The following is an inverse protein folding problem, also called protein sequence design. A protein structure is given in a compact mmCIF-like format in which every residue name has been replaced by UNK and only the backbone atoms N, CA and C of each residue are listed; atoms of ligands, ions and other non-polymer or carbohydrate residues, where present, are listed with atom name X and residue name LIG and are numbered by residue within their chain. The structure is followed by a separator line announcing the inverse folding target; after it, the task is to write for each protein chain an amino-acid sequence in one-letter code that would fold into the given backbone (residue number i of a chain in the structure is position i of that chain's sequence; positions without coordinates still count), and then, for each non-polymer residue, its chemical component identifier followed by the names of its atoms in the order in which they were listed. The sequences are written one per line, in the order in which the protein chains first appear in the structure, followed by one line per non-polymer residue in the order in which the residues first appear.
data_IF_589694001698
#
_entry.id   IF_589694001698
#
_cell.length_a   1.000
_cell.length_b   1.000
_cell.length_c   1.000
_cell.angle_alpha   90.00
_cell.angle_beta   90.00
_cell.angle_gamma   90.00
#
_symmetry.space_group_name_H-M   'P 1'
#
loop_
_entity.id
_entity.type
_entity.pdbx_description
1 polymer ?
#
# COMPACT_ATOMS: atom_id res chain seq x y z
N UNK A 1 15.20 -44.74 16.75
CA UNK A 1 14.97 -44.53 15.84
C UNK A 1 16.20 -43.95 14.87
N UNK A 2 16.82 -44.52 13.50
CA UNK A 2 17.82 -44.32 12.88
C UNK A 2 17.63 -43.36 11.63
N UNK A 3 18.07 -41.84 12.09
CA UNK A 3 18.09 -41.08 11.23
C UNK A 3 18.66 -41.10 9.93
N UNK A 4 18.20 -41.18 8.47
CA UNK A 4 19.05 -40.74 7.18
C UNK A 4 19.48 -39.97 6.98
N UNK A 5 21.04 -39.87 6.57
CA UNK A 5 21.81 -38.81 6.33
C UNK A 5 21.27 -37.75 5.18
N UNK A 6 21.45 -36.61 5.41
CA UNK A 6 20.83 -36.00 3.62
C UNK A 6 22.78 -35.18 3.58
N UNK A 7 22.71 -35.76 1.92
CA UNK A 7 24.00 -35.69 1.41
C UNK A 7 23.65 -34.12 0.33
N UNK A 8 24.14 -33.33 0.93
CA UNK A 8 24.11 -31.62 -0.13
C UNK A 8 25.29 -31.76 -1.15
N UNK A 9 24.67 -32.35 -2.14
CA UNK A 9 25.78 -31.92 -3.57
C UNK A 9 26.10 -30.54 -3.95
N UNK A 10 27.39 -30.06 -3.43
CA UNK A 10 27.50 -28.82 -3.75
C UNK A 10 28.02 -27.43 -3.28
N UNK A 11 29.29 -27.68 -2.33
CA UNK A 11 30.11 -26.61 -2.35
C UNK A 11 31.22 -26.90 -1.96
N UNK A 12 32.13 -26.32 -3.37
CA UNK A 12 33.44 -26.63 -3.37
C UNK A 12 34.27 -25.54 -2.25
N UNK A 13 34.66 -26.36 -1.38
CA UNK A 13 35.48 -25.19 -0.36
C UNK A 13 37.22 -25.54 -0.76
N UNK A 14 37.57 -23.62 -0.62
CA UNK A 14 39.01 -23.17 -0.93
C UNK A 14 38.98 -21.74 -0.13
N UNK A 15 39.90 -21.72 1.01
CA UNK A 15 40.30 -20.69 1.94
C UNK A 15 39.79 -21.13 3.04
N UNK A 16 40.55 -21.89 3.67
CA UNK A 16 41.20 -21.58 5.17
C UNK A 16 41.80 -20.33 5.61
N UNK A 17 41.39 -19.65 6.85
CA UNK A 17 41.81 -18.48 6.70
C UNK A 17 43.20 -18.22 8.01
N UNK A 18 43.78 -17.48 7.45
CA UNK A 18 45.55 -17.17 8.22
C UNK A 18 46.17 -17.44 9.20
N UNK A 19 45.10 -17.58 10.59
CA UNK A 19 45.64 -17.78 11.61
C UNK A 19 46.32 -19.18 12.66
N UNK A 20 45.84 -20.11 11.56
CA UNK A 20 46.59 -21.38 12.66
C UNK A 20 47.42 -22.53 11.37
N UNK A 21 48.38 -21.26 10.87
CA UNK A 21 49.53 -21.55 10.30
C UNK A 21 50.86 -21.25 11.01
N UNK A 22 50.69 -20.14 11.47
CA UNK A 22 52.14 -20.14 12.65
C UNK A 22 52.48 -20.69 13.65
N UNK A 23 51.80 -21.42 13.73
CA UNK A 23 52.06 -23.24 14.97
C UNK A 23 53.09 -23.94 14.80
N UNK A 24 53.55 -24.66 13.46
CA UNK A 24 53.78 -25.51 12.73
C UNK A 24 55.66 -25.61 12.10
N UNK A 25 56.36 -24.24 12.51
CA UNK A 25 57.50 -24.13 12.39
C UNK A 25 58.44 -23.17 12.78
N UNK A 26 58.56 -23.43 13.73
CA UNK A 26 59.56 -23.13 14.61
C UNK A 26 60.77 -23.86 15.22
N UNK A 27 61.65 -24.86 14.44
CA UNK A 27 62.22 -25.60 15.06
C UNK A 27 63.70 -25.90 13.45
N UNK A 28 65.18 -24.50 13.87
CA UNK A 28 66.16 -24.97 13.56
C UNK A 28 67.14 -24.21 11.63
N UNK A 29 67.32 -23.25 11.84
CA UNK A 29 68.15 -22.41 11.58
C UNK A 29 69.51 -23.47 10.51
N UNK A 30 69.54 -22.86 9.40
CA UNK A 30 70.90 -22.45 8.43
C UNK A 30 72.10 -23.78 8.54
N UNK A 31 72.92 -23.47 7.47
CA UNK A 31 72.99 -22.91 6.13
C UNK A 31 73.30 -23.48 4.93
N UNK A 32 73.37 -23.20 3.79
CA UNK A 32 74.20 -23.15 2.26
C UNK A 32 75.72 -23.37 2.82
N UNK A 33 76.38 -23.56 1.70
CA UNK A 33 76.19 -23.69 0.02
C UNK A 33 77.08 -24.51 -0.41
N UNK A 34 76.75 -25.22 -1.81
CA UNK A 34 78.08 -24.36 -3.09
C UNK A 34 77.22 -25.29 -4.54
N UNK A 35 77.68 -24.56 -5.55
CA UNK A 35 78.08 -24.65 -6.87
C UNK A 35 77.35 -26.23 -7.75
N UNK A 36 78.19 -26.52 -8.89
CA UNK A 36 78.34 -25.75 -10.24
C UNK A 36 77.93 -26.25 -11.65
N UNK A 37 77.88 -25.76 -12.65
CA UNK A 37 77.76 -25.80 -13.85
C UNK A 37 77.00 -27.12 -14.74
N UNK A 38 76.87 -27.22 -15.89
CA UNK A 38 77.46 -26.82 -17.24
C UNK A 38 76.56 -27.34 -18.52
N UNK A 39 76.53 -26.74 -19.46
CA UNK A 39 76.84 -27.03 -21.26
C UNK A 39 75.52 -28.22 -21.30
N UNK A 40 75.06 -28.64 -22.70
CA UNK A 40 75.36 -27.75 -23.65
C UNK A 40 74.52 -28.57 -24.55
N UNK A 41 73.82 -27.52 -25.59
CA UNK A 41 73.12 -27.85 -26.77
C UNK A 41 73.81 -29.07 -27.62
N UNK A 42 73.65 -28.88 -29.00
CA UNK A 42 72.03 -28.81 -29.69
C UNK A 42 70.93 -29.62 -30.86
N UNK A 43 70.49 -29.92 -31.31
CA UNK A 43 69.89 -30.52 -32.76
C UNK A 43 70.29 -31.62 -33.09
N UNK A 44 69.49 -31.70 -34.26
CA UNK A 44 68.15 -31.65 -35.05
C UNK A 44 67.73 -32.83 -35.74
N UNK A 45 66.41 -32.72 -36.64
CA UNK A 45 65.73 -33.60 -37.59
C UNK A 45 65.08 -34.86 -37.36
N UNK A 46 63.91 -35.20 -37.83
CA UNK A 46 63.32 -34.87 -38.90
C UNK A 46 62.26 -36.36 -39.85
N UNK A 47 60.82 -35.54 -39.62
CA UNK A 47 60.10 -36.64 -40.46
C UNK A 47 59.16 -38.27 -39.90
N UNK A 48 58.28 -38.68 -40.07
CA UNK A 48 57.25 -38.47 -40.58
C UNK A 48 55.95 -39.58 -40.32
N UNK A 49 54.72 -39.18 -40.82
CA UNK A 49 53.39 -39.67 -41.46
C UNK A 49 52.65 -40.62 -40.84
N UNK A 50 51.74 -41.40 -40.71
CA UNK A 50 50.24 -40.79 -41.27
C UNK A 50 49.10 -41.29 -40.53
N UNK A 51 48.12 -40.60 -40.35
CA UNK A 51 46.89 -41.07 -40.87
C UNK A 51 45.89 -41.99 -39.72
N UNK A 52 44.58 -41.49 -39.31
CA UNK A 52 43.49 -41.57 -39.25
C UNK A 52 42.49 -40.38 -39.17
N UNK A 53 41.86 -39.48 -40.03
CA UNK A 53 40.38 -39.71 -40.57
C UNK A 53 39.45 -40.02 -39.24
N UNK A 54 38.46 -39.18 -38.68
CA UNK A 54 37.40 -39.03 -38.11
C UNK A 54 36.69 -37.64 -38.25
N UNK A 55 36.19 -37.05 -39.10
CA UNK A 55 35.53 -36.19 -39.37
C UNK A 55 34.11 -35.86 -39.16
N UNK A 56 34.43 -35.41 -37.69
CA UNK A 56 32.78 -34.93 -36.72
C UNK A 56 32.74 -33.61 -37.16
N UNK A 57 31.60 -33.38 -37.83
CA UNK A 57 31.63 -32.10 -38.90
C UNK A 57 30.01 -31.85 -37.42
N UNK A 58 30.27 -31.14 -36.24
CA UNK A 58 29.67 -30.66 -35.40
C UNK A 58 28.65 -29.45 -36.13
N UNK A 59 27.64 -29.84 -36.38
CA UNK A 59 26.61 -28.85 -36.99
C UNK A 59 26.09 -28.01 -35.42
N UNK A 60 26.58 -26.64 -35.75
CA UNK A 60 26.30 -26.07 -34.97
C UNK A 60 24.36 -26.03 -34.69
N UNK A 61 24.09 -26.54 -33.89
CA UNK A 61 22.77 -26.13 -33.62
C UNK A 61 22.41 -24.16 -34.03
N UNK A 62 21.65 -24.03 -35.51
CA UNK A 62 21.16 -23.25 -35.32
C UNK A 62 19.77 -23.11 -34.46
N UNK A 63 20.16 -22.81 -33.44
CA UNK A 63 18.81 -22.17 -32.39
C UNK A 63 18.22 -21.50 -33.30
N UNK A 64 17.22 -21.61 -33.54
CA UNK A 64 15.83 -20.55 -34.43
C UNK A 64 16.21 -19.21 -33.14
N UNK A 65 16.62 -17.95 -34.01
CA UNK A 65 16.88 -16.95 -33.31
C UNK A 65 15.57 -16.31 -33.41
N UNK A 66 14.30 -16.89 -31.93
CA UNK A 66 13.69 -15.89 -31.68
C UNK A 66 14.07 -15.46 -31.08
N UNK A 67 13.57 -13.68 -31.77
CA UNK A 67 14.26 -12.60 -31.16
C UNK A 67 13.94 -12.19 -29.45
N UNK A 68 14.88 -12.96 -28.20
CA UNK A 68 14.28 -12.36 -27.45
C UNK A 68 14.01 -11.43 -26.81
N UNK A 69 12.95 -11.31 -25.63
CA UNK A 69 11.87 -10.28 -25.93
C UNK A 69 12.94 -9.15 -25.66
N UNK A 70 14.18 -8.36 -24.93
CA UNK A 70 15.16 -7.94 -25.10
C UNK A 70 15.51 -7.36 -25.96
N UNK A 71 15.51 -8.16 -27.41
CA UNK A 71 16.17 -7.34 -28.33
C UNK A 71 15.27 -6.38 -29.15
N UNK A 72 13.82 -6.39 -28.78
CA UNK A 72 12.78 -5.82 -30.11
C UNK A 72 13.57 -3.64 -29.15
N UNK A 73 12.65 -3.59 -30.24
CA UNK A 73 12.30 -1.78 -30.10
C UNK A 73 11.70 -1.62 -29.16
N UNK A 74 12.36 -0.46 -27.96
CA UNK A 74 11.52 0.08 -26.35
C UNK A 74 9.76 0.37 -26.94
N UNK A 75 9.91 1.06 -27.89
CA UNK A 75 8.23 1.40 -28.40
C UNK A 75 7.27 0.16 -28.53
N UNK A 76 8.30 -0.90 -29.04
CA UNK A 76 7.45 -2.74 -29.23
C UNK A 76 7.21 -3.32 -27.76
N UNK A 77 8.05 -2.96 -26.75
CA UNK A 77 7.79 -3.43 -25.72
C UNK A 77 7.11 -2.61 -24.64
N UNK A 78 7.04 -1.07 -24.91
CA UNK A 78 5.93 -0.63 -24.54
C UNK A 78 3.89 -0.82 -25.03
N UNK A 79 4.18 -0.98 -25.94
CA UNK A 79 2.76 -1.43 -26.59
C UNK A 79 2.66 -2.47 -26.18
N UNK A 80 3.48 -3.82 -25.77
CA UNK A 80 3.39 -5.32 -25.86
C UNK A 80 2.29 -5.22 -24.49
N UNK A 81 3.99 -4.03 -23.22
CA UNK A 81 2.92 -3.99 -21.80
C UNK A 81 2.13 -3.39 -21.77
N UNK A 82 1.61 -2.54 -21.90
CA UNK A 82 0.89 -1.66 -21.93
C UNK A 82 -0.74 -2.36 -22.53
N UNK A 83 -0.81 -3.47 -23.33
CA UNK A 83 -1.65 -4.45 -23.89
C UNK A 83 -1.86 -5.40 -23.08
N UNK A 84 -0.99 -6.00 -22.65
CA UNK A 84 -0.91 -7.37 -21.43
C UNK A 84 -1.40 -7.25 -20.14
N UNK A 85 -1.77 -5.50 -20.01
CA UNK A 85 -1.60 -4.99 -18.43
C UNK A 85 -0.50 -6.01 -17.63
N UNK A 86 0.59 -6.83 -17.83
CA UNK A 86 1.53 -7.33 -16.96
C UNK A 86 2.33 -7.13 -16.40
N UNK A 87 2.29 -6.89 -14.78
CA UNK A 87 3.56 -6.52 -14.01
C UNK A 87 4.55 -7.15 -13.85
N UNK A 88 4.33 -8.84 -14.08
CA UNK A 88 5.60 -9.65 -14.28
C UNK A 88 6.25 -8.94 -15.59
N UNK A 89 6.08 -8.35 -16.59
CA UNK A 89 7.07 -8.08 -18.00
C UNK A 89 8.34 -7.40 -17.41
N UNK A 90 8.01 -6.06 -16.74
CA UNK A 90 8.97 -5.05 -16.18
C UNK A 90 9.93 -6.07 -14.67
N UNK A 91 9.15 -7.21 -14.22
CA UNK A 91 9.99 -7.55 -13.10
C UNK A 91 10.68 -8.94 -13.68
N UNK A 92 10.88 -9.63 -14.98
CA UNK A 92 11.52 -10.59 -15.34
C UNK A 92 12.80 -10.13 -15.64
N UNK A 93 13.46 -8.89 -16.33
CA UNK A 93 14.78 -8.30 -16.18
C UNK A 93 14.88 -7.40 -16.22
N UNK A 94 16.13 -6.48 -15.20
CA UNK A 94 16.34 -4.89 -15.20
C UNK A 94 16.17 -4.91 -16.28
N UNK A 95 16.83 -5.12 -17.85
CA UNK A 95 17.11 -4.11 -18.79
C UNK A 95 15.59 -3.69 -19.34
N UNK A 96 14.74 -4.72 -19.03
CA UNK A 96 12.95 -4.91 -19.31
C UNK A 96 12.33 -4.00 -19.03
N UNK A 97 12.70 -3.93 -17.23
CA UNK A 97 12.16 -2.92 -16.21
C UNK A 97 12.33 -1.68 -16.54
N UNK A 98 14.05 -1.33 -16.84
CA UNK A 98 14.39 0.22 -17.15
C UNK A 98 13.68 0.81 -18.56
N UNK A 99 13.40 0.00 -19.25
CA UNK A 99 12.93 0.28 -20.52
C UNK A 99 11.42 0.63 -20.65
N UNK A 100 10.67 -0.05 -19.36
CA UNK A 100 9.36 0.12 -19.47
C UNK A 100 9.05 0.97 -18.08
N UNK A 101 10.26 1.78 -17.31
CA UNK A 101 9.66 2.08 -16.63
C UNK A 101 9.88 4.07 -16.54
N UNK A 102 9.34 4.14 -18.25
CA UNK A 102 9.75 5.51 -18.68
C UNK A 102 8.39 6.36 -17.64
N UNK A 103 8.18 7.53 -17.56
CA UNK A 103 7.45 8.01 -16.90
C UNK A 103 5.60 8.06 -17.35
N UNK A 104 6.03 8.32 -18.66
CA UNK A 104 4.91 8.01 -19.83
C UNK A 104 4.01 6.92 -20.27
N UNK A 105 4.96 5.89 -19.74
CA UNK A 105 4.57 4.38 -20.02
C UNK A 105 3.90 3.88 -18.50
N UNK A 106 4.47 4.58 -17.14
CA UNK A 106 3.88 4.01 -15.81
C UNK A 106 2.44 5.03 -15.66
N UNK A 107 2.39 6.11 -16.23
CA UNK A 107 0.94 7.12 -16.47
C UNK A 107 0.01 6.64 -17.16
N UNK A 108 0.20 5.90 -18.59
CA UNK A 108 -0.38 5.34 -19.41
C UNK A 108 -0.85 4.13 -18.41
N UNK A 109 0.11 2.83 -18.29
CA UNK A 109 -0.30 1.89 -17.31
C UNK A 109 -1.26 2.32 -16.19
N UNK A 110 -0.84 3.60 -15.35
CA UNK A 110 -1.89 3.71 -14.03
C UNK A 110 -3.22 4.15 -14.86
N UNK A 111 -3.25 5.16 -16.42
CA UNK A 111 -4.72 5.29 -16.51
C UNK A 111 -5.56 4.11 -17.22
N UNK A 112 -4.83 3.13 -17.55
CA UNK A 112 -5.72 1.89 -18.17
C UNK A 112 -6.16 1.30 -16.58
N UNK A 113 -5.07 1.31 -15.66
CA UNK A 113 -5.68 0.25 -14.84
C UNK A 113 -6.65 1.18 -13.69
N UNK A 114 -6.59 2.26 -13.37
CA UNK A 114 -7.85 3.17 -13.00
C UNK A 114 -8.56 3.75 -13.49
N UNK A 115 -8.10 4.75 -14.30
CA UNK A 115 -9.28 5.75 -15.30
C UNK A 115 -10.40 5.15 -16.42
N UNK A 116 -9.47 4.44 -17.11
CA UNK A 116 -10.49 3.47 -18.61
C UNK A 116 -11.15 2.55 -17.83
N UNK A 117 -11.29 2.09 -16.69
CA UNK A 117 -12.14 0.85 -16.20
C UNK A 117 -13.33 1.21 -15.71
N UNK A 118 -14.03 2.55 -15.75
CA UNK A 118 -15.34 3.56 -15.66
C UNK A 118 -16.01 4.01 -17.35
N UNK A 119 -16.91 3.60 -17.53
CA UNK A 119 -17.31 4.28 -19.00
C UNK A 119 -17.61 5.41 -18.25
N UNK A 120 -16.94 6.57 -18.61
CA UNK A 120 -17.65 8.06 -17.89
C UNK A 120 -18.63 8.67 -18.74
N UNK A 121 -18.76 8.07 -20.15
CA UNK A 121 -19.60 8.69 -20.88
C UNK A 121 -21.24 8.33 -20.53
N UNK A 122 -21.41 7.20 -19.65
CA UNK A 122 -22.37 6.41 -19.99
C UNK A 122 -23.33 7.10 -18.08
N UNK A 123 -24.50 7.30 -17.94
CA UNK A 123 -25.09 7.25 -16.50
C UNK A 123 -24.62 6.68 -15.70
N UNK A 124 -24.05 7.52 -14.42
CA UNK A 124 -23.58 6.85 -13.59
C UNK A 124 -23.93 5.73 -12.64
N UNK A 125 -25.48 5.83 -12.71
CA UNK A 125 -26.21 4.30 -12.39
C UNK A 125 -25.55 2.47 -13.27
N UNK A 126 -25.58 3.24 -14.93
CA UNK A 126 -25.40 2.18 -15.77
C UNK A 126 -23.63 2.25 -16.08
N UNK A 127 -22.94 2.23 -15.16
CA UNK A 127 -21.48 2.12 -15.87
C UNK A 127 -21.05 0.73 -15.20
N UNK A 128 -20.24 0.56 -16.92
CA UNK A 128 -19.60 -0.60 -16.79
C UNK A 128 -18.65 -0.37 -15.66
N UNK A 129 -18.16 -1.40 -15.00
CA UNK A 129 -16.93 -1.06 -14.18
C UNK A 129 -16.01 -2.61 -14.46
N UNK A 130 -15.10 -2.49 -14.51
CA UNK A 130 -14.17 -2.99 -15.24
C UNK A 130 -12.77 -3.38 -14.41
N UNK A 131 -12.99 -2.77 -13.35
CA UNK A 131 -11.32 -2.15 -12.37
C UNK A 131 -11.35 -3.31 -11.74
N UNK A 132 -9.88 -4.04 -12.06
CA UNK A 132 -9.50 -4.81 -11.00
C UNK A 132 -8.58 -3.90 -9.35
N UNK A 133 -8.77 -4.92 -8.34
CA UNK A 133 -8.53 -4.58 -7.31
C UNK A 133 -7.07 -4.69 -7.07
N UNK A 134 -6.38 -5.89 -7.69
CA UNK A 134 -5.36 -6.79 -7.39
C UNK A 134 -4.51 -6.06 -7.91
N UNK A 135 -4.51 -5.76 -9.27
CA UNK A 135 -3.97 -4.92 -10.51
C UNK A 135 -3.60 -3.32 -9.52
N UNK A 136 -4.35 -2.74 -9.39
CA UNK A 136 -4.60 -1.26 -8.34
C UNK A 136 -3.10 -1.49 -7.57
N UNK A 137 -4.18 -2.73 -6.49
CA UNK A 137 -2.71 -2.86 -4.93
C UNK A 137 -1.45 -3.01 -5.81
N UNK A 138 -1.03 -3.69 -6.68
CA UNK A 138 0.39 -4.06 -7.12
C UNK A 138 0.75 -2.98 -7.80
N UNK A 139 -0.16 -2.20 -8.73
CA UNK A 139 0.28 -0.65 -9.11
C UNK A 139 0.81 0.29 -8.11
N UNK A 140 0.18 0.64 -6.64
CA UNK A 140 -0.20 1.30 -5.95
C UNK A 140 1.22 0.46 -4.92
N UNK A 141 1.68 -0.38 -4.95
CA UNK A 141 3.00 -1.20 -4.66
C UNK A 141 4.17 -0.32 -5.51
N UNK A 142 4.14 0.00 -6.29
CA UNK A 142 5.29 0.20 -7.08
C UNK A 142 5.74 1.75 -6.22
N UNK A 143 6.99 1.54 -6.68
CA UNK A 143 7.85 2.74 -6.12
C UNK A 143 7.65 3.82 -6.84
N UNK A 144 7.73 3.69 -7.99
CA UNK A 144 7.38 4.90 -8.85
C UNK A 144 6.08 5.64 -8.18
N UNK A 145 5.15 4.98 -7.90
CA UNK A 145 3.88 5.76 -7.83
C UNK A 145 4.15 6.21 -5.85
N UNK A 146 4.21 7.44 -6.02
CA UNK A 146 4.63 8.62 -4.70
C UNK A 146 3.12 9.42 -5.07
N UNK A 147 3.11 10.32 -4.05
CA UNK A 147 1.80 11.20 -3.70
C UNK A 147 2.40 12.35 -4.94
N UNK A 148 3.49 12.87 -5.61
CA UNK A 148 3.66 13.63 -6.86
C UNK A 148 3.16 13.14 -7.90
N UNK A 149 3.46 11.60 -8.08
CA UNK A 149 2.83 10.37 -9.09
C UNK A 149 1.06 10.74 -9.13
N UNK A 150 0.84 10.58 -8.08
CA UNK A 150 -0.72 10.40 -7.63
C UNK A 150 -0.93 11.73 -8.17
N UNK A 151 -1.00 13.06 -7.78
CA UNK A 151 -1.64 14.46 -8.19
C UNK A 151 -1.31 14.69 -9.89
N UNK A 152 -0.16 14.18 -10.36
CA UNK A 152 -0.10 14.21 -12.01
C UNK A 152 -1.25 12.87 -12.30
N UNK A 153 -1.13 11.94 -11.95
CA UNK A 153 -2.52 11.37 -12.16
C UNK A 153 -3.86 11.72 -12.47
N UNK A 154 -4.43 12.32 -10.96
CA UNK A 154 -5.37 12.98 -11.06
C UNK A 154 -5.36 14.13 -11.84
N UNK A 155 -4.46 15.16 -11.95
CA UNK A 155 -4.37 16.03 -12.85
C UNK A 155 -4.73 14.79 -14.88
N UNK A 156 -4.29 14.37 -14.78
CA UNK A 156 -4.01 13.58 -16.40
C UNK A 156 -5.33 13.31 -16.60
N UNK A 157 -5.99 12.70 -15.42
CA UNK A 157 -7.41 12.14 -15.69
C UNK A 157 -8.45 12.68 -15.68
N UNK A 158 -8.22 14.38 -14.92
CA UNK A 158 -8.64 15.59 -14.98
C UNK A 158 -9.03 15.59 -16.83
N UNK A 159 -7.91 16.34 -17.09
CA UNK A 159 -7.25 16.67 -18.30
C UNK A 159 -8.69 15.77 -19.41
N UNK A 160 -8.31 14.16 -19.15
CA UNK A 160 -9.10 13.28 -20.40
C UNK A 160 -10.40 13.38 -19.91
N UNK A 161 -10.94 13.57 -18.06
CA UNK A 161 -12.55 13.87 -18.53
C UNK A 161 -12.67 15.35 -19.40
N UNK A 162 -12.21 16.19 -18.59
CA UNK A 162 -12.89 17.84 -19.79
C UNK A 162 -12.40 17.58 -21.59
N UNK A 163 -12.00 16.57 -22.12
CA UNK A 163 -11.52 16.64 -23.60
C UNK A 163 -12.87 15.03 -23.74
N UNK A 164 -13.04 14.58 -22.98
CA UNK A 164 -14.26 13.51 -23.02
C UNK A 164 -15.59 14.02 -23.27
N UNK A 165 -15.68 15.05 -22.39
CA UNK A 165 -17.19 16.12 -22.36
C UNK A 165 -17.23 16.94 -23.10
N UNK A 166 -15.63 17.42 -24.18
CA UNK A 166 -16.05 18.28 -24.89
C UNK A 166 -17.02 19.49 -24.26
N UNK A 167 -16.97 20.46 -25.36
CA UNK A 167 -17.29 22.05 -25.97
C UNK A 167 -18.69 22.26 -24.79
N UNK A 168 -19.63 21.43 -25.00
CA UNK A 168 -21.25 21.26 -24.62
C UNK A 168 -20.88 21.62 -23.70
N UNK A 169 -20.20 21.03 -21.88
CA UNK A 169 -20.48 20.96 -20.96
C UNK A 169 -19.46 22.32 -20.67
N UNK A 170 -18.79 22.83 -21.40
CA UNK A 170 -17.73 24.93 -21.00
C UNK A 170 -19.18 25.65 -20.58
N UNK A 171 -20.35 25.44 -21.40
CA UNK A 171 -21.28 26.14 -21.68
C UNK A 171 -22.21 25.90 -20.20
N UNK A 172 -22.28 24.57 -19.51
CA UNK A 172 -23.07 24.48 -18.59
C UNK A 172 -22.56 25.61 -17.52
N UNK A 173 -21.36 25.91 -17.21
CA UNK A 173 -20.46 26.56 -15.56
C UNK A 173 -20.48 25.46 -14.58
N UNK A 174 -20.47 23.96 -15.14
CA UNK A 174 -20.51 22.89 -13.99
C UNK A 174 -18.73 22.72 -14.46
N UNK A 175 -17.68 23.09 -12.96
CA UNK A 175 -16.79 23.06 -12.81
C UNK A 175 -16.36 21.27 -12.74
N UNK A 176 -15.43 20.58 -13.55
CA UNK A 176 -15.28 19.48 -13.19
C UNK A 176 -13.84 19.28 -11.96
N UNK A 177 -14.62 18.68 -10.71
CA UNK A 177 -13.20 18.94 -9.69
C UNK A 177 -11.61 18.32 -9.86
N UNK A 178 -10.49 19.08 -9.88
CA UNK A 178 -9.36 18.32 -9.94
C UNK A 178 -8.37 18.39 -9.02
N UNK A 179 -7.16 18.48 -9.19
CA UNK A 179 -6.02 18.42 -8.39
C UNK A 179 -6.18 19.19 -6.97
N UNK A 180 -6.73 20.64 -7.35
CA UNK A 180 -6.85 21.67 -6.50
C UNK A 180 -7.89 20.75 -5.16
N UNK A 181 -8.42 20.31 -5.70
CA UNK A 181 -9.36 19.45 -4.40
C UNK A 181 -8.79 18.59 -3.52
N UNK A 182 -7.85 18.69 -3.78
CA UNK A 182 -6.72 18.00 -2.71
C UNK A 182 -5.94 19.10 -1.85
N UNK A 183 -6.04 19.89 -2.26
CA UNK A 183 -5.76 20.97 -1.16
C UNK A 183 -6.42 20.81 0.08
N UNK A 184 -5.15 20.89 0.96
CA UNK A 184 -5.86 20.80 2.34
C UNK A 184 -6.29 19.42 3.00
N UNK A 185 -6.25 18.01 2.00
CA UNK A 185 -7.20 17.28 2.21
C UNK A 185 -8.09 16.95 2.89
N UNK A 186 -8.90 17.59 2.20
CA UNK A 186 -10.74 17.94 2.73
C UNK A 186 -11.32 16.31 2.40
N UNK A 187 -11.76 15.43 2.61
CA UNK A 187 -12.28 14.20 2.36
C UNK A 187 -13.78 14.20 1.45
N UNK A 188 -14.33 14.96 2.31
CA UNK A 188 -15.34 15.89 1.52
C UNK A 188 -15.40 16.15 -0.11
N UNK A 189 -14.37 16.89 -0.27
CA UNK A 189 -13.54 17.68 -1.82
C UNK A 189 -13.34 16.91 -2.90
N UNK A 190 -12.63 16.12 -2.29
CA UNK A 190 -11.54 14.85 -3.38
C UNK A 190 -11.94 14.04 -3.15
N UNK A 191 -13.08 13.04 -2.72
CA UNK A 191 -13.95 12.05 -2.44
C UNK A 191 -15.47 12.12 -3.54
N UNK A 192 -15.43 13.55 -3.82
CA UNK A 192 -16.63 13.67 -4.87
C UNK A 192 -15.87 14.00 -6.23
N UNK A 193 -14.52 13.34 -6.62
CA UNK A 193 -13.77 13.38 -7.63
C UNK A 193 -14.26 11.91 -8.27
N UNK A 194 -15.32 11.15 -9.23
CA UNK A 194 -16.38 10.01 -9.37
C UNK A 194 -15.25 9.36 -10.72
N UNK A 195 -13.89 9.88 -10.98
CA UNK A 195 -13.30 9.65 -12.17
C UNK A 195 -12.02 8.85 -11.90
N UNK A 196 -11.37 9.16 -10.72
CA UNK A 196 -10.32 8.30 -10.19
C UNK A 196 -10.78 6.65 -9.68
N UNK A 197 -11.54 5.96 -10.02
CA UNK A 197 -12.23 4.80 -10.35
C UNK A 197 -11.02 3.92 -9.76
N UNK A 198 -10.84 3.99 -8.38
CA UNK A 198 -10.60 3.18 -7.33
C UNK A 198 -11.51 1.73 -7.27
N UNK A 199 -11.01 0.08 -7.42
CA UNK A 199 -11.42 -0.58 -7.17
C UNK A 199 -11.86 -1.24 -5.51
N UNK A 200 -13.44 -1.39 -6.02
CA UNK A 200 -13.76 -1.45 -4.33
C UNK A 200 -12.83 -3.00 -3.99
N UNK A 201 -12.16 -2.77 -2.37
CA UNK A 201 -11.68 -3.88 -2.20
C UNK A 201 -9.86 -4.06 -2.39
N UNK A 202 -9.23 -2.66 -3.01
CA UNK A 202 -7.95 -2.55 -3.13
C UNK A 202 -7.30 -2.09 -1.96
N UNK A 203 -5.87 -2.74 -2.01
CA UNK A 203 -4.71 -2.76 -0.56
C UNK A 203 -3.99 -1.54 -0.80
N UNK A 204 -3.98 -1.02 0.20
CA UNK A 204 -3.10 -0.48 0.74
C UNK A 204 -1.47 -0.70 0.88
N UNK A 205 -0.45 0.19 0.00
CA UNK A 205 0.78 -0.96 0.21
C UNK A 205 1.56 -0.88 1.52
N UNK A 206 1.87 -1.77 1.75
CA UNK A 206 3.15 -1.74 3.27
C UNK A 206 3.87 -0.80 3.14
N UNK A 207 4.63 -0.49 2.34
CA UNK A 207 6.09 1.00 2.46
C UNK A 207 5.01 2.16 2.61
N UNK A 208 3.98 2.37 2.90
CA UNK A 208 2.93 3.51 3.13
C UNK A 208 2.42 3.37 4.77
N UNK A 209 2.41 2.08 5.34
CA UNK A 209 1.60 1.64 6.57
C UNK A 209 2.50 1.92 7.61
N UNK A 210 3.88 2.38 7.51
CA UNK A 210 5.02 2.53 8.86
C UNK A 210 6.19 3.82 8.32
N UNK A 211 6.50 3.93 8.97
CA UNK A 211 7.32 5.58 8.97
C UNK A 211 8.73 5.35 8.03
N UNK A 212 9.64 6.18 8.12
CA UNK A 212 9.55 7.47 8.26
C UNK A 212 8.68 8.13 7.58
N UNK A 213 7.55 9.25 8.44
CA UNK A 213 6.59 9.69 8.08
C UNK A 213 6.88 11.13 7.51
N UNK A 214 6.87 11.03 6.05
CA UNK A 214 6.97 12.54 5.25
C UNK A 214 5.81 13.17 5.22
N UNK A 215 5.57 14.18 4.89
CA UNK A 215 4.37 14.95 4.53
C UNK A 215 3.52 14.06 3.45
N UNK A 216 4.37 13.71 2.52
CA UNK A 216 3.45 13.54 1.20
C UNK A 216 3.47 11.61 1.28
N UNK A 217 4.06 11.15 2.17
CA UNK A 217 3.94 10.00 2.33
C UNK A 217 2.00 9.55 3.04
N UNK A 218 2.35 10.88 4.57
CA UNK A 218 0.83 10.22 4.88
C UNK A 218 -0.10 11.17 4.45
N UNK A 219 0.23 11.79 3.64
CA UNK A 219 -1.18 12.43 2.46
C UNK A 219 -1.88 11.44 1.88
N UNK A 220 -0.52 10.53 0.96
CA UNK A 220 -1.04 9.81 0.14
C UNK A 220 -1.71 8.38 1.09
N UNK A 221 -1.19 8.26 1.78
CA UNK A 221 -2.05 7.24 2.89
C UNK A 221 -3.33 7.52 2.64
N UNK A 222 -3.19 8.84 3.62
CA UNK A 222 -4.99 9.83 4.20
C UNK A 222 -5.95 9.41 2.94
N UNK A 223 -5.15 10.21 1.56
CA UNK A 223 -5.56 9.74 0.64
C UNK A 223 -6.75 8.57 0.13
N UNK A 224 -5.56 7.05 0.03
CA UNK A 224 -5.91 5.91 -0.45
C UNK A 224 -7.15 5.59 1.00
N UNK A 225 -6.87 5.85 2.42
CA UNK A 225 -7.93 5.43 3.05
C UNK A 225 -9.04 5.83 2.63
N UNK A 226 -9.39 7.23 2.73
CA UNK A 226 -10.44 8.13 1.97
C UNK A 226 -11.45 7.44 1.10
N UNK A 227 -10.30 6.89 -0.34
CA UNK A 227 -10.75 6.24 -1.24
C UNK A 227 -10.97 4.43 -0.50
N UNK A 228 -11.33 4.41 0.57
CA UNK A 228 -11.41 3.03 0.38
C UNK A 228 -10.96 1.69 0.93
N UNK A 229 -9.64 2.48 0.66
CA UNK A 229 -8.10 1.84 0.77
C UNK A 229 -8.18 0.64 1.94
N UNK A 230 -7.71 -0.78 1.82
CA UNK A 230 -8.04 -1.71 3.08
C UNK A 230 -6.91 -2.80 3.27
N UNK A 231 -6.50 -2.86 4.45
CA UNK A 231 -5.16 -3.47 4.86
C UNK A 231 -5.29 -5.01 4.57
N UNK A 232 -4.40 -6.07 3.70
CA UNK A 232 -4.18 -7.13 3.40
C UNK A 232 -3.76 -7.98 4.74
N UNK A 233 -4.56 -8.05 5.65
CA UNK A 233 -4.70 -8.83 7.14
C UNK A 233 -4.11 -10.52 6.69
N UNK A 234 -4.47 -10.90 6.22
CA UNK A 234 -5.05 -12.61 5.64
C UNK A 234 -3.45 -12.91 4.87
N UNK A 235 -3.15 -12.18 3.71
CA UNK A 235 -1.81 -12.12 2.55
C UNK A 235 -0.53 -12.23 3.08
N UNK A 236 -0.20 -10.82 3.98
CA UNK A 236 0.49 -9.85 3.80
C UNK A 236 1.13 -9.83 5.64
N UNK A 237 2.09 -8.85 5.95
CA UNK A 237 2.23 -8.57 7.31
C UNK A 237 2.00 -7.26 7.39
N UNK A 238 0.76 -6.99 6.29
CA UNK A 238 0.95 -5.39 6.63
C UNK A 238 0.34 -4.65 7.80
N UNK A 239 -0.80 -5.21 8.27
CA UNK A 239 -1.60 -5.40 9.89
C UNK A 239 -0.69 -5.29 11.10
N UNK A 240 0.51 -5.94 11.02
CA UNK A 240 1.69 -5.67 11.91
C UNK A 240 2.61 -4.68 11.70
N UNK A 241 2.60 -4.69 10.07
CA UNK A 241 3.32 -2.77 9.82
C UNK A 241 2.41 -1.97 10.13
N UNK A 242 1.44 -1.82 9.79
CA UNK A 242 0.07 -0.45 10.49
C UNK A 242 0.36 -0.68 12.06
N UNK A 243 0.54 -1.36 12.42
CA UNK A 243 0.68 -1.44 14.39
C UNK A 243 1.84 -1.04 14.84
N UNK A 244 2.59 -1.24 14.16
CA UNK A 244 4.31 -0.49 14.49
C UNK A 244 4.36 1.22 13.80
N UNK A 245 3.52 1.17 12.29
CA UNK A 245 3.30 2.55 11.78
C UNK A 245 2.71 3.61 12.27
N UNK A 246 1.36 3.10 13.18
CA UNK A 246 0.40 3.43 14.18
C UNK A 246 1.78 4.16 15.60
N UNK A 247 2.88 3.40 15.79
CA UNK A 247 3.45 3.74 17.30
C UNK A 247 4.19 4.84 16.56
N UNK A 248 4.83 4.79 15.13
CA UNK A 248 6.05 5.63 14.71
C UNK A 248 5.22 7.13 14.64
N UNK A 249 4.09 6.92 13.86
CA UNK A 249 3.05 8.10 13.88
C UNK A 249 2.55 9.11 14.88
N UNK A 250 2.23 8.24 15.80
CA UNK A 250 2.01 8.71 17.34
C UNK A 250 3.76 9.79 17.36
N UNK A 251 4.33 8.82 18.07
CA UNK A 251 5.78 9.53 18.41
C UNK A 251 6.04 10.87 17.13
N UNK A 252 6.13 10.86 16.14
CA UNK A 252 6.23 11.16 15.43
C UNK A 252 5.46 12.78 14.86
N UNK A 253 4.03 12.62 15.79
CA UNK A 253 3.49 13.50 16.67
C UNK A 253 2.50 14.20 14.78
N UNK A 254 2.34 12.65 13.86
CA UNK A 254 1.85 13.06 12.29
C UNK A 254 0.39 12.44 12.83
N UNK A 255 -0.32 13.89 12.95
CA UNK A 255 -1.81 13.44 12.69
C UNK A 255 -2.00 12.99 11.70
N UNK A 256 -1.78 13.13 10.40
CA UNK A 256 -2.77 12.56 8.98
C UNK A 256 -2.33 11.05 8.95
N UNK A 257 -1.05 10.61 9.26
CA UNK A 257 -0.83 8.93 9.38
C UNK A 257 -1.51 8.30 10.72
N UNK A 258 -1.39 9.41 11.56
CA UNK A 258 -2.65 8.85 12.84
C UNK A 258 -4.16 8.83 12.13
N UNK A 259 -4.90 9.91 12.32
CA UNK A 259 -5.64 9.53 11.14
C UNK A 259 -6.01 8.61 10.39
N UNK A 260 -5.21 7.96 9.22
CA UNK A 260 -5.65 7.18 8.44
C UNK A 260 -5.51 5.67 9.01
N UNK A 261 -4.48 5.92 9.64
CA UNK A 261 -4.06 4.37 10.61
C UNK A 261 -5.40 4.00 11.41
N UNK A 262 -5.55 5.02 12.04
CA UNK A 262 -6.65 4.44 13.44
C UNK A 262 -8.11 3.88 12.42
N UNK A 263 -8.37 4.53 11.40
CA UNK A 263 -9.62 4.09 10.62
C UNK A 263 -8.95 2.74 9.98
N UNK A 264 -8.09 2.40 9.50
CA UNK A 264 -6.99 1.13 9.11
C UNK A 264 -7.31 0.02 10.57
N UNK A 265 -6.47 0.25 11.19
CA UNK A 265 -6.80 -0.34 12.36
C UNK A 265 -7.66 -0.54 13.55
N UNK A 266 -9.27 0.67 13.59
CA UNK A 266 -9.80 0.62 14.05
C UNK A 266 -11.42 -0.82 13.16
N UNK A 267 -11.43 -0.23 12.10
CA UNK A 267 -11.96 -1.62 11.49
C UNK A 267 -11.84 -2.68 11.75
N UNK A 268 -10.38 -3.16 12.06
CA UNK A 268 -9.90 -4.51 12.03
C UNK A 268 -10.05 -4.53 13.88
N UNK A 269 -10.52 -4.07 14.53
CA UNK A 269 -10.57 -3.87 16.02
C UNK A 269 -9.35 -3.77 17.15
N UNK A 270 -8.29 -3.65 15.85
CA UNK A 270 -6.67 -3.51 16.67
C UNK A 270 -6.15 -2.25 17.34
N UNK A 271 -7.08 -1.20 17.99
CA UNK A 271 -6.81 -0.17 18.47
C UNK A 271 -7.14 -0.96 19.88
N UNK A 272 -6.20 -0.56 20.85
CA UNK A 272 -6.01 -1.39 22.15
C UNK A 272 -5.89 -0.05 23.29
N UNK A 273 -5.83 -0.42 24.59
CA UNK A 273 -5.71 0.12 25.68
C UNK A 273 -4.32 0.78 25.77
N UNK A 274 -3.39 -0.25 24.94
CA UNK A 274 -2.03 -0.05 25.21
C UNK A 274 -1.96 1.00 24.08
N UNK A 275 -1.95 1.18 22.83
CA UNK A 275 -2.17 2.10 21.95
C UNK A 275 -2.69 3.42 22.05
N UNK A 276 -4.07 3.86 23.50
CA UNK A 276 -4.00 4.73 24.37
C UNK A 276 -2.67 5.04 25.22
N UNK A 277 -2.66 4.04 25.91
CA UNK A 277 -1.44 4.32 26.99
C UNK A 277 -0.02 5.26 26.43
N UNK A 278 0.52 4.18 25.25
CA UNK A 278 1.71 4.69 24.28
C UNK A 278 1.01 6.34 24.09
N UNK A 279 -0.15 6.77 23.14
CA UNK A 279 -0.11 8.25 23.11
C UNK A 279 -0.22 8.72 24.12
N UNK A 280 -0.96 8.92 25.39
CA UNK A 280 -1.01 9.45 26.53
C UNK A 280 0.64 9.67 27.62
N UNK A 281 1.00 8.63 28.28
CA UNK A 281 1.72 8.43 29.14
C UNK A 281 3.27 8.69 28.61
N UNK A 282 3.67 7.91 27.09
CA UNK A 282 4.65 8.05 26.13
C UNK A 282 5.03 9.23 25.32
N UNK A 283 4.07 9.61 24.91
CA UNK A 283 3.94 10.64 23.84
C UNK A 283 3.46 11.97 23.84
N UNK A 284 3.34 12.25 25.71
CA UNK A 284 2.52 13.61 25.78
C UNK A 284 1.10 13.69 25.87
N UNK A 285 0.72 13.08 25.23
CA UNK A 285 -0.93 13.27 24.90
C UNK A 285 -1.17 14.52 24.18
N UNK A 286 -1.40 14.42 23.07
CA UNK A 286 -1.35 15.59 21.97
C UNK A 286 -2.84 14.62 21.94
N UNK A 287 -3.86 15.82 21.87
CA UNK A 287 -5.41 16.04 22.19
C UNK A 287 -5.79 15.77 20.40
N UNK A 288 -4.85 16.59 19.43
CA UNK A 288 -5.68 15.97 18.00
C UNK A 288 -5.32 14.38 17.96
N UNK A 289 -4.14 14.05 18.24
CA UNK A 289 -3.72 12.46 18.18
C UNK A 289 -5.32 11.52 18.60
N UNK A 290 -5.07 11.97 19.97
CA UNK A 290 -6.07 10.99 20.51
C UNK A 290 -7.62 11.14 20.26
N UNK A 291 -7.96 12.40 19.71
CA UNK A 291 -8.82 12.56 18.84
C UNK A 291 -9.44 11.38 17.96
N UNK A 292 -8.52 11.52 17.30
CA UNK A 292 -8.35 10.49 16.12
C UNK A 292 -8.62 8.76 16.41
N UNK A 293 -7.59 8.65 17.71
CA UNK A 293 -7.73 7.54 18.45
C UNK A 293 -8.52 6.91 18.91
N UNK A 294 -9.85 7.67 19.62
CA UNK A 294 -10.55 7.52 21.03
C UNK A 294 -11.93 7.33 19.93
N UNK A 295 -11.73 8.23 19.02
CA UNK A 295 -13.03 8.28 17.78
C UNK A 295 -13.20 7.26 16.76
N UNK A 296 -12.68 6.38 16.58
CA UNK A 296 -12.51 5.52 15.97
C UNK A 296 -12.37 4.20 17.36
N UNK A 297 -11.64 4.28 18.45
CA UNK A 297 -12.23 3.48 19.62
C UNK A 297 -13.34 3.02 20.00
N UNK A 298 -13.98 4.43 20.29
CA UNK A 298 -15.79 4.15 20.97
C UNK A 298 -16.56 3.08 20.18
N UNK A 299 -16.26 3.34 18.73
CA UNK A 299 -17.05 2.53 17.52
C UNK A 299 -16.28 0.44 18.10
N UNK A 300 -15.27 0.38 18.50
CA UNK A 300 -15.04 -0.89 18.92
C UNK A 300 -15.95 -1.26 20.36
N UNK A 301 -15.72 -0.40 21.18
CA UNK A 301 -16.01 -0.64 22.31
C UNK A 301 -16.97 -1.38 22.92
N UNK A 302 -18.12 -1.65 22.11
CA UNK A 302 -19.32 -2.62 21.85
C UNK A 302 -19.16 -4.22 21.91
N UNK A 303 -18.20 -4.21 20.99
CA UNK A 303 -17.77 -5.79 20.22
C UNK A 303 -15.89 -6.01 20.77
N UNK A 304 -15.17 -5.50 21.26
CA UNK A 304 -13.94 -5.35 21.43
C UNK A 304 -13.58 -5.06 23.48
N UNK A 305 -14.69 -5.66 24.05
CA UNK A 305 -14.57 -5.23 25.71
C UNK A 305 -13.20 -5.58 26.22
N UNK A 306 -12.68 -7.13 25.90
CA UNK A 306 -11.33 -7.07 26.52
C UNK A 306 -9.93 -6.76 25.97
N UNK A 307 -10.08 -6.17 25.20
CA UNK A 307 -8.82 -5.28 24.47
C UNK A 307 -8.72 -3.78 25.23
N UNK A 308 -10.11 -3.17 25.19
CA UNK A 308 -10.21 -1.42 25.26
C UNK A 308 -10.80 -1.18 26.55
N UNK A 309 -9.82 -0.70 27.19
CA UNK A 309 -10.53 0.15 28.25
C UNK A 309 -10.15 1.34 28.75
N UNK A 310 -11.43 2.27 29.07
CA UNK A 310 -11.30 3.33 29.01
C UNK A 310 -11.32 3.94 30.21
N UNK A 311 -11.10 2.99 31.21
CA UNK A 311 -11.32 3.55 32.58
C UNK A 311 -9.84 2.81 33.30
N UNK A 312 -9.14 2.71 32.56
CA UNK A 312 -7.61 1.99 32.40
C UNK A 312 -6.48 2.83 33.69
N UNK A 313 -6.43 1.94 34.94
CA UNK A 313 -5.83 2.91 36.27
C UNK A 313 -4.89 3.64 36.08
N UNK A 314 -3.85 3.29 34.47
CA UNK A 314 -3.02 4.34 34.64
C UNK A 314 -2.96 5.41 33.50
N UNK A 315 -3.83 5.52 32.70
CA UNK A 315 -4.53 6.51 32.36
C UNK A 315 -5.22 7.50 33.13
N UNK A 316 -6.27 6.96 33.87
CA UNK A 316 -6.60 7.81 34.97
C UNK A 316 -5.41 8.29 36.09
N UNK A 317 -4.75 7.54 36.52
CA UNK A 317 -3.57 8.39 37.27
C UNK A 317 -2.69 9.27 36.80
N UNK A 318 -2.51 8.94 35.57
CA UNK A 318 -1.68 10.13 34.43
C UNK A 318 -2.61 11.22 34.40
N UNK A 319 -3.84 11.51 34.42
CA UNK A 319 -4.71 12.41 33.77
C UNK A 319 -4.67 13.26 35.11
N UNK A 320 -5.29 12.61 36.39
CA UNK A 320 -5.11 13.26 37.86
C UNK A 320 -3.62 14.14 37.83
N UNK A 321 -2.42 14.01 37.12
CA UNK A 321 -1.50 14.46 37.75
C UNK A 321 -1.44 15.57 36.73
N UNK A 322 -2.09 15.77 35.27
CA UNK A 322 -1.85 16.84 34.42
C UNK A 322 -2.29 17.59 34.25
N UNK A 323 -3.49 18.22 35.18
CA UNK A 323 -4.10 19.45 35.60
C UNK A 323 -5.30 19.30 34.59
N UNK A 324 -5.11 20.30 33.68
CA UNK A 324 -6.50 21.16 32.77
C UNK A 324 -6.56 19.63 31.36
N UNK A 325 -5.29 19.05 31.26
CA UNK A 325 -4.73 18.43 29.81
C UNK A 325 -5.46 16.70 30.80
N UNK A 326 -5.05 16.81 31.45
CA UNK A 326 -5.93 15.05 32.47
C UNK A 326 -6.95 15.46 32.11
N UNK A 327 -7.99 16.54 32.54
CA UNK A 327 -9.42 17.04 33.07
C UNK A 327 -10.30 16.78 31.71
N UNK A 328 -8.76 17.40 30.46
CA UNK A 328 -9.66 16.98 29.44
C UNK A 328 -9.49 15.24 28.81
N UNK A 329 -8.61 14.68 28.88
CA UNK A 329 -8.47 13.27 28.80
C UNK A 329 -9.38 12.48 29.63
N UNK A 330 -9.71 12.85 31.08
CA UNK A 330 -11.07 11.88 31.38
C UNK A 330 -12.18 12.22 30.92
N UNK A 331 -12.38 13.86 30.33
CA UNK A 331 -13.86 13.80 29.80
C UNK A 331 -13.73 13.19 27.84
N UNK A 332 -12.53 12.86 27.14
CA UNK A 332 -13.20 12.55 25.99
C UNK A 332 -13.07 11.12 26.68
N UNK A 333 -12.11 10.15 27.43
CA UNK A 333 -12.58 8.96 28.04
C UNK A 333 -13.95 8.83 28.21
N UNK A 334 -14.71 9.24 29.18
CA UNK A 334 -16.13 8.93 29.43
C UNK A 334 -16.84 9.10 28.30
N UNK A 335 -16.59 10.22 27.17
CA UNK A 335 -17.30 10.38 26.30
C UNK A 335 -17.40 9.58 25.16
N UNK A 336 -16.10 8.48 25.33
CA UNK A 336 -15.76 7.99 24.16
C UNK A 336 -16.14 6.48 24.99
N UNK A 337 -16.54 5.85 25.72
CA UNK A 337 -16.83 4.95 26.44
C UNK A 337 -18.55 5.23 26.44
N UNK A 338 -18.69 6.34 26.62
CA UNK A 338 -20.73 6.26 26.17
C UNK A 338 -20.80 6.55 24.74
N UNK A 339 -19.84 6.63 23.62
CA UNK A 339 -20.15 6.29 22.36
C UNK A 339 -20.76 7.62 21.71
N UNK A 340 -20.33 9.03 22.64
CA UNK A 340 -21.13 10.01 22.54
C UNK A 340 -19.68 10.72 22.76
N UNK A 341 -17.90 10.62 21.84
CA UNK A 341 -17.44 11.33 21.55
C UNK A 341 -17.08 12.21 20.32
N UNK A 342 -17.64 13.32 20.26
CA UNK A 342 -17.74 14.38 18.88
C UNK A 342 -16.30 14.15 18.27
N UNK A 343 -16.10 14.58 16.89
CA UNK A 343 -15.13 14.61 16.28
C UNK A 343 -14.72 15.92 16.66
N UNK A 344 -15.42 17.31 16.38
CA UNK A 344 -14.88 18.31 16.57
C UNK A 344 -15.80 18.76 18.06
N UNK A 345 -15.12 19.46 18.84
CA UNK A 345 -15.50 19.77 19.81
C UNK A 345 -16.01 20.90 19.71
N UNK A 346 -17.24 21.52 20.83
CA UNK A 346 -17.92 23.08 20.55
C UNK A 346 -16.62 24.16 20.33
N UNK A 347 -15.93 23.61 21.50
CA UNK A 347 -14.64 25.00 21.64
C UNK A 347 -13.76 25.75 20.28
N UNK A 348 -13.76 24.20 19.03
CA UNK A 348 -12.98 24.34 18.28
C UNK A 348 -13.41 25.42 17.12
N UNK A 349 -13.38 26.58 17.69
CA UNK A 349 -13.16 28.01 16.58
C UNK A 349 -12.66 27.81 15.43
N UNK A 350 -11.82 27.14 14.73
CA UNK A 350 -10.80 26.47 13.84
C UNK A 350 -10.79 25.28 13.29
N UNK A 351 -12.31 24.60 13.23
CA UNK A 351 -11.81 23.44 12.46
C UNK A 351 -10.53 23.14 11.33
N UNK A 352 -10.27 24.12 10.44
CA UNK A 352 -9.22 24.39 9.61
C UNK A 352 -7.85 23.55 9.59
N UNK A 353 -7.87 23.34 11.14
CA UNK A 353 -6.68 23.43 11.72
C UNK A 353 -6.46 21.89 12.18
N UNK A 354 -7.56 21.17 12.18
CA UNK A 354 -8.31 19.78 12.77
C UNK A 354 -7.94 19.48 11.51
N UNK A 355 -7.07 17.91 11.41
CA UNK A 355 -7.16 16.92 10.66
C UNK A 355 -8.22 16.09 10.30
N UNK A 356 -9.02 16.32 9.28
CA UNK A 356 -10.36 15.68 9.21
C UNK A 356 -10.38 14.17 9.09
N UNK A 357 -11.99 13.68 9.73
CA UNK A 357 -11.81 12.20 9.57
C UNK A 357 -11.63 11.74 8.65
N UNK A 358 -11.33 10.71 7.47
CA UNK A 358 -10.90 9.95 6.30
C UNK A 358 -12.13 9.76 5.96
N UNK A 359 -13.23 9.00 6.19
CA UNK A 359 -14.68 8.87 5.60
C UNK A 359 -15.56 10.18 5.66
N UNK A 360 -15.53 11.14 5.99
CA UNK A 360 -16.03 12.45 5.73
C UNK A 360 -16.44 12.50 4.28
N UNK A 361 -18.00 12.71 4.09
CA UNK A 361 -18.33 12.45 3.03
C UNK A 361 -20.01 13.25 2.27
N UNK A 362 -20.63 13.26 1.01
CA UNK A 362 -21.96 13.61 1.58
C UNK A 362 -23.30 13.27 2.40
N UNK A 363 -23.18 11.46 2.84
CA UNK A 363 -23.62 11.02 3.71
C UNK A 363 -23.04 10.61 5.22
N UNK A 364 -21.83 11.19 5.55
CA UNK A 364 -21.28 10.89 6.60
C UNK A 364 -20.71 12.40 7.08
N UNK A 365 -21.02 13.47 8.15
CA UNK A 365 -19.93 14.47 7.93
C UNK A 365 -19.66 14.47 9.40
N UNK A 366 -18.06 14.23 9.96
CA UNK A 366 -18.49 14.13 11.36
C UNK A 366 -18.28 15.37 12.01
N UNK A 367 -18.86 16.97 11.45
CA UNK A 367 -19.00 17.73 11.91
C UNK A 367 -20.80 17.99 12.73
N UNK A 368 -21.39 17.15 11.93
CA UNK A 368 -22.84 16.86 12.53
C UNK A 368 -22.77 16.21 13.83
N UNK A 369 -23.61 16.75 14.69
CA UNK A 369 -23.66 16.34 16.36
C UNK A 369 -24.22 14.51 15.84
N UNK A 370 -23.62 13.45 17.02
CA UNK A 370 -23.90 12.20 17.27
C UNK A 370 -25.17 12.10 17.40
N UNK A 371 -26.27 11.69 16.64
CA UNK A 371 -27.33 11.21 16.21
C UNK A 371 -27.54 9.75 16.21
N UNK A 372 -28.44 9.18 16.63
CA UNK A 372 -28.57 7.73 16.13
C UNK A 372 -28.36 7.09 15.18
N UNK A 373 -29.05 7.76 14.85
CA UNK A 373 -28.83 7.48 12.27
C UNK A 373 -27.28 7.46 12.39
N UNK A 374 -26.53 8.63 12.74
CA UNK A 374 -25.03 8.52 12.89
C UNK A 374 -24.19 7.93 12.97
N UNK A 375 -24.50 7.49 14.64
CA UNK A 375 -23.89 5.84 15.87
C UNK A 375 -23.73 5.04 14.38
N UNK A 376 -25.25 4.64 14.09
CA UNK A 376 -25.58 3.55 13.09
C UNK A 376 -24.64 3.36 11.44
N UNK A 377 -24.89 4.41 11.48
CA UNK A 377 -24.06 4.91 9.74
C UNK A 377 -22.27 4.43 10.33
N UNK A 378 -21.56 5.14 11.33
CA UNK A 378 -20.61 4.84 11.74
C UNK A 378 -19.96 3.65 12.36
N UNK A 379 -20.69 2.64 12.44
CA UNK A 379 -21.02 1.31 12.79
C UNK A 379 -21.20 0.83 11.36
N UNK A 380 -22.03 0.77 10.49
CA UNK A 380 -22.36 0.31 9.37
C UNK A 380 -20.91 0.60 8.15
N UNK A 381 -20.24 1.79 8.87
CA UNK A 381 -18.82 2.12 7.93
C UNK A 381 -17.77 0.40 8.36
N UNK A 382 -17.40 0.64 10.25
CA UNK A 382 -16.84 0.14 9.84
C UNK A 382 -16.75 -1.82 9.78
N UNK A 383 -18.12 -2.19 10.20
CA UNK A 383 -18.47 -3.42 9.55
C UNK A 383 -18.65 -3.55 8.04
N UNK A 384 -18.09 -2.97 7.08
CA UNK A 384 -18.33 -2.63 5.56
C UNK A 384 -17.22 -2.45 5.20
N UNK A 385 -16.09 -1.82 5.77
CA UNK A 385 -14.92 -1.42 5.35
C UNK A 385 -14.86 -0.74 4.60
N UNK A 386 -16.05 0.58 4.24
CA UNK A 386 -16.35 1.97 3.66
C UNK A 386 -17.26 1.23 2.61
N UNK A 387 -17.82 0.66 2.31
CA UNK A 387 -18.44 -0.22 1.06
C UNK A 387 -19.90 -0.19 0.89
N UNK A 388 -20.39 -0.19 1.66
CA UNK A 388 -22.25 -0.37 1.98
C UNK A 388 -22.49 1.44 2.26
N UNK A 389 -21.88 2.29 2.66
CA UNK A 389 -22.36 4.02 3.07
C UNK A 389 -22.69 4.25 1.41
N UNK A 390 -21.61 4.53 0.47
CA UNK A 390 -21.66 4.60 -0.92
C UNK A 390 -23.12 3.88 -1.32
N UNK A 391 -23.64 2.94 -1.38
CA UNK A 391 -24.72 2.44 -1.91
C UNK A 391 -26.36 2.79 -1.61
N UNK A 392 -27.18 4.04 -2.31
CA UNK A 392 -28.46 4.22 -1.88
C UNK A 392 -29.37 2.81 -2.13
N UNK A 393 -29.81 1.98 -0.81
CA UNK A 393 -30.84 0.76 -0.78
C UNK A 393 -32.17 1.56 -1.42
N UNK A 394 -31.61 0.72 -3.09
CA UNK A 394 -32.55 0.44 -3.40
C UNK A 394 -33.74 -0.57 -2.89
N UNK A 395 -34.74 -0.38 -2.55
CA UNK A 395 -35.58 -1.06 -2.14
C UNK A 395 -35.97 -2.05 -3.23
N UNK A 396 -35.96 -3.27 -3.55
CA UNK A 396 -36.67 -4.19 -4.14
C UNK A 396 -37.86 -3.83 -4.29
N UNK A 397 -38.88 -3.38 -4.56
CA UNK A 397 -40.31 -3.90 -4.54
C UNK A 397 -40.37 -4.49 -5.65
N UNK A 398 -40.48 -6.09 -5.23
CA UNK A 398 -40.28 -7.29 -6.12
C UNK A 398 -41.43 -8.05 -5.74
N UNK A 399 -42.12 -8.21 -4.84
CA UNK A 399 -43.02 -9.23 -4.92
C UNK A 399 -44.68 -8.53 -4.09
N UNK A 400 -45.47 -8.43 -5.43
CA UNK A 400 -46.44 -8.56 -5.49
C UNK A 400 -47.26 -8.08 -6.67
N UNK A 401 -47.36 -9.68 -7.47
CA UNK A 401 -48.77 -9.92 -8.64
C UNK A 401 -48.09 -11.24 -8.65
N UNK A 402 -49.46 -12.76 -8.59
CA UNK A 402 -50.45 -12.94 -8.81
C UNK A 402 -51.12 -13.61 -8.02
N UNK A 403 -52.42 -13.77 -7.73
CA UNK A 403 -53.64 -14.07 -7.09
C UNK A 403 -54.64 -13.48 -6.92
N UNK A 404 -55.30 -13.71 -8.30
CA UNK A 404 -56.94 -14.06 -8.55
C UNK A 404 -57.20 -14.57 -10.10
N UNK A 405 -58.13 -15.58 -9.81
CA UNK A 405 -58.84 -15.59 -10.98
C UNK A 405 -58.49 -17.17 -11.76
N UNK A 406 -58.93 -18.06 -11.36
CA UNK A 406 -59.46 -19.05 -12.37
C UNK A 406 -60.92 -19.44 -11.94
N UNK A 407 -61.77 -19.80 -13.08
CA UNK A 407 -63.00 -19.99 -12.58
C UNK A 407 -63.85 -21.14 -11.94
N UNK A 408 -64.64 -21.59 -11.77
CA UNK A 408 -65.99 -22.53 -11.62
C UNK A 408 -66.20 -23.02 -13.08
N UNK A 409 -66.13 -24.01 -13.39
CA UNK A 409 -67.34 -24.82 -13.85
C UNK A 409 -66.79 -26.48 -14.07
#
# INVERSE_FOLDING_TARGET
MKLTPIFVRGKKRKHLHPVLQLAAARTKTSPRPVEISSSSTPEPKRQRKAKSKSKSKRTKPVMSAIPALGSLPQELLEIIFLYSMNMALPRCSHALGRKLSARTVTMDFTMQAFFHTVDHRTNYRDRLVTSDASLQSDILSCRFFTYDFFLAYVQRAHDAMIKLRGKAWEATGVSIPGVSHFDGLWPFKFTKIPYLAFAPGFYIPEKLLHGPWTKDKASLLYVLVSFNGEIDWEGSMAGEVAKTGMQQAIVEENEHAVAALAVLLGITKAITTETLRHAVIHCGCNINILRHLLFNAQILAGEATSTLDFYDPALWAWADLNGHKGETLKDMLKRAEAFDLEFYFDDNADWSKIVSFPYGGSKFDARTAFSDVVRELLMNLYRNYGRKITRRRVATNGQRVAGDDADDD
#
